data_IF_102511542357
#
_entry.id   IF_102511542357
#
_cell.length_a   1.000
_cell.length_b   1.000
_cell.length_c   1.000
_cell.angle_alpha   90.00
_cell.angle_beta   90.00
_cell.angle_gamma   90.00
#
_symmetry.space_group_name_H-M   'P 1'
#
loop_
_entity.id
_entity.type
_entity.pdbx_description
1 polymer ?
#
# COMPACT_ATOMS: atom_id res chain seq x y z
N UNK A 1 -4.36 3.94 -8.16
CA UNK A 1 -4.56 5.38 -8.73
C UNK A 1 -4.74 5.44 -10.29
N UNK A 2 -5.67 6.41 -10.42
CA UNK A 2 -5.59 6.89 -12.23
C UNK A 2 -4.74 8.78 -11.60
N UNK A 3 -4.32 8.18 -11.99
CA UNK A 3 -3.08 9.47 -12.42
C UNK A 3 -3.89 10.70 -12.74
N UNK A 4 -3.61 12.26 -12.90
CA UNK A 4 -4.37 13.62 -12.94
C UNK A 4 -4.99 13.71 -14.54
N UNK A 5 -3.99 12.98 -15.52
CA UNK A 5 -4.06 13.05 -16.85
C UNK A 5 -4.73 11.83 -17.09
N UNK A 6 -5.25 10.97 -16.56
CA UNK A 6 -5.28 10.02 -17.06
C UNK A 6 -6.85 9.34 -17.34
N UNK A 7 -7.85 8.73 -17.82
CA UNK A 7 -8.95 8.36 -18.08
C UNK A 7 -9.62 6.90 -16.92
N UNK A 8 -10.64 7.05 -16.46
CA UNK A 8 -10.45 5.21 -15.74
C UNK A 8 -10.75 4.29 -17.12
N UNK A 9 -10.28 3.27 -16.26
CA UNK A 9 -9.91 1.86 -17.48
C UNK A 9 -11.51 1.62 -17.80
N UNK A 10 -12.04 0.90 -18.90
CA UNK A 10 -12.93 0.57 -19.46
C UNK A 10 -13.87 -0.64 -18.54
N UNK A 11 -12.56 -1.57 -17.55
CA UNK A 11 -13.07 -2.72 -16.74
C UNK A 11 -13.27 -2.05 -15.65
N UNK A 12 -13.42 -0.39 -15.31
CA UNK A 12 -13.59 -0.17 -13.42
C UNK A 12 -14.60 -0.31 -13.09
N UNK A 13 -15.23 -1.35 -11.94
CA UNK A 13 -16.57 -1.98 -11.68
C UNK A 13 -16.83 -0.99 -10.64
N UNK A 14 -16.06 -0.17 -9.69
CA UNK A 14 -16.63 0.28 -8.68
C UNK A 14 -15.68 1.57 -8.76
N UNK A 15 -15.74 2.51 -8.36
CA UNK A 15 -14.99 3.90 -7.90
C UNK A 15 -15.19 4.63 -6.55
N UNK A 16 -14.37 4.76 -5.72
CA UNK A 16 -14.33 5.08 -3.98
C UNK A 16 -13.99 6.56 -4.05
N UNK A 17 -14.12 7.43 -3.79
CA UNK A 17 -14.11 9.13 -3.49
C UNK A 17 -13.82 9.23 -2.79
N UNK A 18 -12.27 9.42 -2.25
CA UNK A 18 -11.86 10.18 -0.44
C UNK A 18 -11.27 11.73 -0.83
N UNK A 19 -11.34 12.44 0.38
CA UNK A 19 -10.81 13.91 0.04
C UNK A 19 -9.12 13.20 -0.02
N UNK A 20 -8.99 14.59 -0.79
CA UNK A 20 -7.23 14.63 -1.26
C UNK A 20 -6.46 15.21 0.42
N UNK A 21 -7.09 15.55 1.28
CA UNK A 21 -6.75 16.83 2.27
C UNK A 21 -5.84 17.66 1.99
N UNK A 22 -5.63 18.73 3.09
CA UNK A 22 -5.02 20.05 2.93
C UNK A 22 -3.93 19.62 2.36
N UNK A 23 -3.08 20.14 1.53
CA UNK A 23 -1.62 20.24 0.69
C UNK A 23 -0.63 19.76 1.59
N UNK A 24 -0.53 19.69 3.14
CA UNK A 24 0.25 19.48 3.72
C UNK A 24 0.73 17.88 4.58
N UNK A 25 1.54 17.48 3.84
CA UNK A 25 2.46 16.01 4.37
C UNK A 25 2.17 16.41 6.14
N UNK A 26 1.28 15.74 7.01
CA UNK A 26 1.49 15.85 7.76
C UNK A 26 2.73 14.67 8.82
N UNK A 27 3.85 15.39 8.49
CA UNK A 27 5.09 14.82 8.75
C UNK A 27 5.00 14.33 10.60
N UNK A 28 4.35 14.68 11.52
CA UNK A 28 3.96 14.63 12.75
C UNK A 28 2.75 13.91 13.27
N UNK A 29 1.94 13.26 12.04
CA UNK A 29 0.80 13.02 12.42
C UNK A 29 1.28 11.34 12.64
N UNK A 30 1.98 10.79 13.49
CA UNK A 30 2.15 9.63 13.78
C UNK A 30 2.42 9.97 15.31
N UNK A 31 2.76 11.25 15.53
CA UNK A 31 2.42 11.58 17.10
C UNK A 31 1.31 11.16 17.75
N UNK A 32 1.04 10.83 19.00
CA UNK A 32 0.06 11.03 20.09
C UNK A 32 -0.65 11.94 20.99
N UNK A 33 -1.69 12.04 21.31
CA UNK A 33 -2.74 11.24 21.45
C UNK A 33 -3.36 11.78 20.08
N UNK A 34 -4.57 10.82 19.51
CA UNK A 34 -5.18 10.45 18.95
C UNK A 34 -6.35 10.15 18.82
N UNK A 35 -7.46 10.68 19.16
CA UNK A 35 -8.88 9.40 19.28
C UNK A 35 -10.03 9.78 18.24
N UNK A 36 -9.63 10.59 17.24
CA UNK A 36 -10.74 10.48 16.10
C UNK A 36 -9.77 9.75 14.64
N UNK A 37 -8.85 9.06 15.07
CA UNK A 37 -8.09 8.33 13.49
C UNK A 37 -7.99 7.28 13.58
N UNK A 38 -8.24 6.60 13.05
CA UNK A 38 -8.35 4.87 12.20
C UNK A 38 -6.51 4.71 12.73
N UNK A 39 -6.64 3.38 13.18
CA UNK A 39 -5.20 3.08 12.89
C UNK A 39 -5.48 1.26 13.44
N UNK A 40 -4.69 1.00 12.39
CA UNK A 40 -4.68 -0.80 12.45
C UNK A 40 -4.13 -1.46 13.71
N UNK A 41 -2.62 -0.65 13.95
CA UNK A 41 -1.87 -1.15 15.54
C UNK A 41 -2.25 -0.83 16.35
N UNK A 42 -3.72 0.49 16.72
CA UNK A 42 -3.83 0.44 17.83
C UNK A 42 -2.65 1.63 18.08
N UNK A 43 -2.32 2.36 17.42
CA UNK A 43 -1.20 3.51 17.37
C UNK A 43 -1.82 4.46 18.34
N UNK A 44 -3.22 4.95 18.25
CA UNK A 44 -3.98 6.04 18.71
C UNK A 44 -5.02 5.39 19.38
N UNK A 45 -5.56 6.26 20.25
CA UNK A 45 -6.53 5.73 21.72
C UNK A 45 -8.06 5.99 20.85
N UNK A 46 -7.64 6.03 19.27
CA UNK A 46 -9.33 5.78 18.99
C UNK A 46 -9.86 4.47 19.25
N UNK A 47 -9.22 3.22 19.64
CA UNK A 47 -10.00 2.47 19.95
C UNK A 47 -10.45 2.10 21.55
N UNK A 48 -9.86 2.86 22.23
CA UNK A 48 -11.12 3.20 23.81
C UNK A 48 -12.08 3.69 23.35
N UNK A 49 -12.35 4.17 22.20
CA UNK A 49 -13.65 4.86 22.31
C UNK A 49 -14.90 4.49 21.40
N UNK A 50 -14.49 3.00 21.33
CA UNK A 50 -15.66 2.07 20.44
C UNK A 50 -15.62 2.30 19.03
N UNK A 51 -17.04 1.87 18.15
CA UNK A 51 -17.26 1.79 17.05
C UNK A 51 -17.52 3.04 16.80
N UNK A 52 -16.92 3.67 15.48
CA UNK A 52 -16.85 4.75 15.21
C UNK A 52 -16.56 4.66 13.42
N UNK A 53 -17.09 5.81 13.45
CA UNK A 53 -17.33 5.98 11.38
C UNK A 53 -15.65 6.70 11.24
N UNK A 54 -14.64 6.48 10.09
CA UNK A 54 -13.72 7.31 10.53
C UNK A 54 -14.09 7.75 9.25
N UNK A 55 -13.70 9.51 9.23
CA UNK A 55 -13.59 10.46 7.73
C UNK A 55 -11.84 9.95 7.08
N UNK A 56 -11.69 9.24 6.14
CA UNK A 56 -10.39 8.89 5.55
C UNK A 56 -10.27 9.67 4.79
N UNK A 57 -9.20 10.81 4.78
CA UNK A 57 -8.43 11.30 3.84
C UNK A 57 -7.09 10.43 3.07
N UNK A 58 -6.97 11.15 2.04
CA UNK A 58 -5.65 10.40 1.08
C UNK A 58 -3.99 10.79 2.00
N UNK A 59 -4.50 11.80 3.28
CA UNK A 59 -2.79 12.44 3.33
C UNK A 59 -2.12 10.84 4.48
N UNK A 60 -0.69 11.14 3.99
CA UNK A 60 0.03 10.16 4.29
C UNK A 60 0.58 10.77 5.95
N UNK A 61 0.28 10.04 6.54
CA UNK A 61 0.46 10.36 8.21
C UNK A 61 1.90 9.78 8.64
N UNK A 62 2.78 10.69 8.38
CA UNK A 62 4.36 10.09 8.65
C UNK A 62 4.93 10.49 7.18
N UNK A 63 6.11 9.81 7.44
CA UNK A 63 7.11 9.87 6.17
C UNK A 63 7.32 8.27 5.29
N UNK A 64 7.82 8.28 4.58
CA UNK A 64 7.94 6.96 3.74
C UNK A 64 9.57 6.54 4.47
N UNK A 65 9.21 5.32 4.55
CA UNK A 65 10.45 4.70 5.27
C UNK A 65 11.24 3.54 4.50
N UNK A 66 11.98 2.73 4.84
CA UNK A 66 12.81 1.47 4.65
C UNK A 66 12.12 0.51 4.71
N UNK A 67 11.63 -0.45 4.05
CA UNK A 67 11.05 -1.74 4.12
C UNK A 67 11.13 -2.54 5.24
N UNK A 68 10.35 -2.80 6.21
CA UNK A 68 10.52 -3.67 7.12
C UNK A 68 10.07 -4.96 7.15
N UNK A 69 10.57 -6.26 7.35
CA UNK A 69 9.40 -7.13 7.19
C UNK A 69 8.69 -7.38 8.78
N UNK A 70 7.66 -6.85 8.50
CA UNK A 70 6.99 -7.22 9.20
C UNK A 70 5.35 -7.83 9.56
N UNK A 71 5.14 -8.68 9.13
CA UNK A 71 4.59 -9.75 8.79
C UNK A 71 2.99 -9.51 8.51
N UNK A 72 3.15 -8.48 7.99
CA UNK A 72 1.40 -7.56 8.56
C UNK A 72 0.80 -7.75 7.29
N UNK A 73 1.70 -7.61 5.87
CA UNK A 73 1.68 -8.23 4.31
C UNK A 73 0.12 -9.44 4.78
N UNK A 74 1.07 -10.65 5.23
CA UNK A 74 0.56 -12.12 5.26
C UNK A 74 -0.77 -11.83 5.63
N UNK A 75 -1.49 -11.11 6.64
CA UNK A 75 -2.48 -10.97 6.74
C UNK A 75 -3.45 -10.29 6.03
N UNK A 76 -3.32 -9.85 5.43
CA UNK A 76 -4.33 -9.09 4.25
C UNK A 76 -4.00 -9.36 2.63
N UNK A 77 -3.13 -10.40 2.34
CA UNK A 77 -2.87 -10.77 1.02
C UNK A 77 -4.00 -11.08 0.43
N UNK A 78 -4.50 -11.41 -0.24
CA UNK A 78 -5.88 -12.36 -0.84
C UNK A 78 -5.64 -13.57 -1.26
N UNK A 79 -4.05 -14.05 -0.62
CA UNK A 79 -3.58 -15.15 -2.01
C UNK A 79 -2.01 -15.66 -0.84
N UNK A 80 -2.19 -16.43 -0.70
CA UNK A 80 -1.13 -17.39 -0.38
C UNK A 80 0.89 -17.09 -0.72
N UNK A 81 0.81 -16.01 -0.53
CA UNK A 81 2.59 -16.22 -1.05
C UNK A 81 2.95 -15.29 -0.33
N UNK A 82 4.53 -14.80 -0.60
CA UNK A 82 5.66 -14.57 0.19
C UNK A 82 5.51 -12.83 -0.10
N UNK A 83 4.34 -12.07 0.32
CA UNK A 83 4.61 -10.87 -0.49
C UNK A 83 5.56 -9.79 0.03
N UNK A 84 5.99 -9.96 1.54
CA UNK A 84 6.47 -8.55 1.53
C UNK A 84 8.24 -9.66 1.50
N UNK A 85 9.03 -10.84 0.72
CA UNK A 85 9.99 -11.31 -0.05
C UNK A 85 9.39 -10.46 -1.23
N UNK A 86 8.85 -11.11 -1.98
CA UNK A 86 8.35 -10.75 -3.23
C UNK A 86 8.46 -8.54 -3.54
N UNK A 87 8.23 -8.17 -2.68
CA UNK A 87 8.55 -6.81 -2.83
C UNK A 87 9.64 -6.28 -2.46
N UNK A 88 10.50 -7.03 -1.39
CA UNK A 88 12.37 -7.02 -1.41
C UNK A 88 12.57 -7.05 -2.83
N UNK A 89 12.48 -8.16 -3.52
CA UNK A 89 13.07 -8.58 -4.68
C UNK A 89 12.85 -7.84 -5.67
N UNK A 90 11.72 -6.84 -5.76
CA UNK A 90 11.56 -5.87 -7.05
C UNK A 90 12.24 -4.73 -6.76
N UNK A 91 12.24 -3.90 -5.18
CA UNK A 91 12.62 -2.92 -5.05
C UNK A 91 14.58 -3.38 -4.75
N UNK A 92 14.77 -4.70 -4.94
CA UNK A 92 16.54 -5.08 -5.26
C UNK A 92 16.83 -5.27 -6.42
N UNK A 93 15.90 -5.50 -7.69
CA UNK A 93 15.80 -5.55 -8.72
C UNK A 93 16.10 -7.00 -9.15
N UNK A 94 16.37 -7.66 -8.40
CA UNK A 94 16.21 -9.31 -8.48
C UNK A 94 15.16 -9.81 -9.37
N UNK A 95 15.37 -10.19 -10.88
CA UNK A 95 14.23 -10.73 -11.21
C UNK A 95 14.52 -12.30 -11.33
N UNK A 96 15.21 -13.15 -10.84
CA UNK A 96 15.14 -14.49 -10.93
C UNK A 96 14.15 -14.73 -9.47
N UNK A 97 14.43 -13.67 -8.71
CA UNK A 97 13.75 -13.97 -7.23
C UNK A 97 12.15 -13.42 -7.62
N UNK A 98 11.90 -12.20 -8.22
CA UNK A 98 10.88 -12.18 -8.51
C UNK A 98 10.05 -13.20 -9.28
N UNK A 99 10.69 -13.50 -9.89
CA UNK A 99 9.73 -14.92 -11.00
C UNK A 99 9.46 -16.34 -9.93
N UNK A 100 10.96 -16.42 -9.36
CA UNK A 100 10.70 -17.14 -7.92
C UNK A 100 9.24 -17.12 -7.31
N UNK A 101 8.97 -16.21 -6.59
CA UNK A 101 8.22 -15.04 -5.58
C UNK A 101 6.80 -15.55 -6.47
N UNK A 102 6.71 -15.81 -7.67
CA UNK A 102 5.58 -15.40 -8.24
C UNK A 102 5.09 -14.09 -8.48
N UNK A 103 5.92 -12.82 -9.04
CA UNK A 103 5.11 -11.72 -9.30
C UNK A 103 4.31 -12.15 -10.99
N UNK A 104 4.53 -13.16 -11.74
CA UNK A 104 3.16 -13.31 -12.66
C UNK A 104 2.06 -13.61 -12.20
N UNK A 105 1.51 -14.15 -11.03
CA UNK A 105 0.41 -14.42 -10.27
C UNK A 105 -0.39 -12.98 -9.66
N UNK A 106 0.14 -12.30 -9.47
CA UNK A 106 -0.07 -10.72 -8.66
C UNK A 106 -0.69 -9.42 -9.68
N UNK A 107 -1.56 -8.82 -9.51
CA UNK A 107 -2.15 -7.65 -9.72
C UNK A 107 -1.28 -6.66 -8.69
N UNK A 108 -1.14 -5.22 -9.35
CA UNK A 108 -1.01 -4.48 -8.24
C UNK A 108 -2.04 -4.04 -7.07
N UNK A 109 -3.31 -4.80 -7.86
CA UNK A 109 -4.45 -3.91 -7.08
C UNK A 109 -4.59 -5.15 -5.80
N UNK A 110 -4.00 -6.34 -6.15
CA UNK A 110 -3.61 -7.35 -5.12
C UNK A 110 -2.97 -6.43 -3.45
N UNK A 111 -2.16 -5.62 -3.51
CA UNK A 111 -1.20 -4.91 -2.54
C UNK A 111 -2.14 -3.81 -2.31
N UNK A 112 -3.11 -3.52 -2.59
CA UNK A 112 -4.21 -2.23 -2.04
C UNK A 112 -4.55 -2.29 -0.60
N UNK A 113 -4.33 -3.43 0.14
CA UNK A 113 -4.86 -3.90 2.02
C UNK A 113 -3.44 -3.51 2.58
N UNK A 114 -2.41 -4.61 1.53
CA UNK A 114 -0.85 -4.45 2.37
C UNK A 114 -0.46 -2.94 2.36
N UNK A 115 -0.94 -2.21 1.25
CA UNK A 115 -0.05 -0.85 0.72
C UNK A 115 -0.91 0.65 2.70
N UNK A 116 -1.71 -0.18 2.41
CA UNK A 116 -3.27 0.72 3.61
C UNK A 116 -2.41 0.04 5.02
N UNK A 117 -1.92 -1.33 5.48
CA UNK A 117 -1.60 -1.47 6.65
C UNK A 117 0.55 -1.33 6.78
N UNK A 118 0.99 -0.89 5.72
CA UNK A 118 2.52 -0.63 5.48
C UNK A 118 2.96 0.18 6.58
N UNK A 119 3.39 -0.13 7.66
CA UNK A 119 4.35 0.94 8.59
C UNK A 119 5.21 1.52 8.04
N UNK A 120 5.85 1.26 6.75
CA UNK A 120 7.24 1.63 5.75
C UNK A 120 6.45 2.73 5.54
N UNK A 121 4.89 2.79 4.87
CA UNK A 121 4.42 3.69 3.85
C UNK A 121 4.56 3.83 2.47
N UNK A 122 5.50 2.69 1.85
CA UNK A 122 5.58 2.44 0.76
C UNK A 122 4.22 2.14 -0.32
N UNK A 123 4.43 2.53 -1.59
CA UNK A 123 3.49 2.67 -2.61
C UNK A 123 3.34 1.72 -3.39
N UNK A 124 3.24 0.07 -2.43
CA UNK A 124 3.33 -1.48 -2.88
C UNK A 124 2.66 -1.21 -4.10
N UNK A 125 1.31 -0.98 -4.81
CA UNK A 125 1.13 -0.86 -5.82
C UNK A 125 1.72 -0.17 -7.07
N UNK A 126 2.71 0.43 -7.19
CA UNK A 126 3.38 1.05 -8.06
C UNK A 126 4.64 0.16 -8.14
N UNK A 127 5.22 -0.10 -6.74
CA UNK A 127 6.45 -1.40 -6.51
C UNK A 127 6.06 -2.14 -7.98
N UNK A 128 5.11 -2.90 -7.63
CA UNK A 128 4.33 -4.25 -8.14
C UNK A 128 4.09 -3.67 -9.77
N UNK A 129 3.73 -2.79 -10.13
CA UNK A 129 3.36 -2.09 -11.60
C UNK A 129 4.98 -1.97 -12.26
N UNK A 130 5.93 -1.21 -11.38
CA UNK A 130 7.32 -0.96 -11.69
C UNK A 130 7.68 -2.85 -12.33
N UNK A 131 7.97 -3.45 -11.52
CA UNK A 131 8.33 -4.96 -11.53
C UNK A 131 7.62 -5.27 -12.52
N UNK A 132 6.55 -5.62 -12.78
CA UNK A 132 6.12 -5.92 -14.18
C UNK A 132 6.44 -5.55 -15.19
N UNK A 133 6.51 -4.13 -15.29
CA UNK A 133 6.84 -3.68 -16.54
C UNK A 133 8.38 -3.67 -16.83
N UNK A 134 9.25 -3.66 -15.80
CA UNK A 134 10.52 -4.45 -16.22
C UNK A 134 10.73 -5.86 -16.62
N UNK A 135 9.64 -6.71 -16.23
CA UNK A 135 9.88 -7.73 -16.57
C UNK A 135 9.37 -7.96 -18.06
N UNK A 136 8.29 -7.49 -18.72
CA UNK A 136 7.64 -7.23 -20.02
C UNK A 136 9.23 -6.74 -20.47
N UNK A 137 9.47 -5.62 -20.34
CA UNK A 137 10.72 -5.43 -21.44
C UNK A 137 12.07 -6.40 -21.15
N UNK A 138 12.31 -6.88 -20.76
CA UNK A 138 13.13 -7.75 -20.33
C UNK A 138 12.98 -9.41 -21.13
N UNK A 139 11.46 -9.75 -21.25
CA UNK A 139 11.09 -10.82 -22.12
C UNK A 139 10.39 -10.32 -23.74
N UNK A 140 10.82 -8.89 -24.06
CA UNK A 140 9.66 -8.74 -25.53
C UNK A 140 11.47 -8.49 -26.24
#
# INVERSE_FOLDING_TARGET
PVSKDSFLGAHSSEIVVIPEGNDADELLGWILPRFKQFSVNRSYFSWLCGKKDYALDARIKGGERHMIMSGEYDKVLPMDIYGEYLIKAIISGDIDRQEALGIYEVAPEDFALAEFVDSSKLELQRIVREGLNILRKENA
#
